data_IF_830394161389
#
_entry.id   IF_830394161389
#
_cell.length_a   1.000
_cell.length_b   1.000
_cell.length_c   1.000
_cell.angle_alpha   90.00
_cell.angle_beta   90.00
_cell.angle_gamma   90.00
#
_symmetry.space_group_name_H-M   'P 1'
#
loop_
_entity.id
_entity.type
_entity.pdbx_description
1 polymer ?
#
# COMPACT_ATOMS: atom_id res chain seq x y z
N UNK A 1 14.00 -1.52 -31.67
CA UNK A 1 14.03 -0.19 -30.84
C UNK A 1 12.83 0.55 -31.07
N UNK A 2 12.09 0.00 -32.54
CA UNK A 2 10.97 0.68 -32.97
C UNK A 2 9.44 0.46 -32.53
N UNK A 3 9.65 -1.10 -32.02
CA UNK A 3 7.93 -1.31 -31.63
C UNK A 3 7.46 -0.71 -30.50
N UNK A 4 7.94 0.62 -29.65
CA UNK A 4 7.35 1.02 -28.54
C UNK A 4 6.44 2.40 -28.59
N UNK A 5 6.76 3.12 -29.73
CA UNK A 5 6.13 4.22 -29.77
C UNK A 5 4.50 3.99 -30.42
N UNK A 6 4.52 2.96 -31.34
CA UNK A 6 2.56 2.67 -31.38
C UNK A 6 1.69 2.04 -30.69
N UNK A 7 2.56 1.54 -29.14
CA UNK A 7 1.88 1.39 -28.19
C UNK A 7 1.65 2.36 -27.14
N UNK A 8 2.40 3.06 -26.97
CA UNK A 8 2.54 4.35 -25.91
C UNK A 8 1.50 4.97 -26.32
N UNK A 9 1.16 5.80 -27.96
CA UNK A 9 0.33 6.50 -28.11
C UNK A 9 -0.97 5.47 -28.23
N UNK A 10 -1.42 4.20 -28.45
CA UNK A 10 -2.45 3.45 -27.90
C UNK A 10 -2.56 3.71 -26.34
N UNK A 11 -1.98 3.56 -25.53
CA UNK A 11 -2.12 4.22 -24.05
C UNK A 11 -2.72 5.05 -23.93
N UNK A 12 -2.08 6.23 -24.57
CA UNK A 12 -2.46 7.24 -23.78
C UNK A 12 -3.76 7.91 -24.80
N UNK A 13 -4.33 7.54 -25.75
CA UNK A 13 -5.44 7.29 -26.43
C UNK A 13 -6.26 6.67 -25.00
N UNK A 14 -6.38 5.42 -25.02
CA UNK A 14 -7.20 4.80 -23.95
C UNK A 14 -7.43 5.18 -22.79
N UNK A 15 -6.41 5.86 -22.22
CA UNK A 15 -6.65 6.55 -20.86
C UNK A 15 -7.18 7.58 -21.41
N UNK A 16 -7.09 8.42 -22.19
CA UNK A 16 -7.95 9.65 -22.30
C UNK A 16 -9.65 9.03 -22.81
N UNK A 17 -10.09 8.01 -23.53
CA UNK A 17 -11.13 7.42 -23.97
C UNK A 17 -11.63 7.03 -22.22
N UNK A 18 -10.69 6.40 -21.34
CA UNK A 18 -11.12 6.46 -20.05
C UNK A 18 -11.85 7.85 -19.08
N UNK A 19 -11.06 8.37 -19.58
CA UNK A 19 -11.51 9.75 -19.05
C UNK A 19 -12.74 10.48 -19.34
N UNK A 20 -12.78 10.31 -20.76
CA UNK A 20 -13.71 10.64 -21.35
C UNK A 20 -14.99 10.03 -20.83
N UNK A 21 -15.14 8.70 -20.94
CA UNK A 21 -16.12 7.81 -20.52
C UNK A 21 -16.85 8.16 -18.89
N UNK A 22 -15.48 8.21 -18.21
CA UNK A 22 -16.20 8.57 -17.04
C UNK A 22 -16.29 10.14 -16.28
N UNK A 23 -16.16 10.89 -17.44
CA UNK A 23 -16.95 12.05 -17.49
C UNK A 23 -18.75 12.34 -17.96
N UNK A 24 -18.76 11.36 -19.19
CA UNK A 24 -19.84 11.25 -19.47
C UNK A 24 -20.59 10.50 -18.25
N UNK A 25 -19.97 9.70 -17.78
CA UNK A 25 -21.02 8.81 -16.67
C UNK A 25 -21.19 9.91 -15.33
N UNK A 26 -20.51 10.82 -14.74
CA UNK A 26 -21.01 11.73 -14.05
C UNK A 26 -21.54 12.61 -14.18
N UNK A 27 -21.73 13.39 -15.54
CA UNK A 27 -22.13 14.66 -15.67
C UNK A 27 -23.60 13.94 -16.68
N UNK A 28 -24.42 13.08 -16.16
CA UNK A 28 -25.77 13.27 -17.25
C UNK A 28 -26.00 14.52 -18.00
N UNK A 29 -26.09 14.10 -19.69
CA UNK A 29 -26.62 15.27 -20.44
C UNK A 29 -27.69 15.64 -20.56
N UNK A 30 -27.15 17.22 -19.66
CA UNK A 30 -28.67 18.35 -19.77
C UNK A 30 -28.42 18.95 -20.73
N UNK A 31 -29.69 19.05 -21.59
CA UNK A 31 -29.51 20.51 -22.55
C UNK A 31 -29.07 21.00 -22.59
N UNK A 32 -29.95 21.59 -20.89
CA UNK A 32 -29.42 23.45 -20.62
C UNK A 32 -27.75 23.74 -20.23
N UNK A 33 -26.84 22.68 -20.57
CA UNK A 33 -25.55 22.54 -20.18
C UNK A 33 -24.48 22.60 -21.54
N UNK A 34 -24.13 24.17 -22.11
CA UNK A 34 -23.36 23.91 -23.75
C UNK A 34 -22.01 23.25 -23.06
N UNK A 35 -21.65 22.66 -22.10
CA UNK A 35 -20.54 21.73 -21.32
C UNK A 35 -20.67 20.60 -21.86
N UNK A 36 -22.06 19.62 -21.73
CA UNK A 36 -22.22 18.79 -22.47
C UNK A 36 -21.47 18.26 -23.97
N UNK A 37 -22.14 19.73 -24.48
CA UNK A 37 -21.69 19.50 -26.15
C UNK A 37 -19.82 19.06 -26.66
N UNK A 38 -19.26 19.87 -25.69
CA UNK A 38 -17.22 19.51 -25.68
C UNK A 38 -17.25 18.20 -25.17
N UNK A 39 -17.41 17.25 -24.14
CA UNK A 39 -17.53 16.60 -23.86
C UNK A 39 -17.47 15.30 -24.65
N UNK A 40 -18.51 15.31 -25.64
CA UNK A 40 -19.44 14.79 -26.32
C UNK A 40 -18.43 14.83 -27.89
N UNK A 41 -18.23 16.30 -28.15
CA UNK A 41 -17.19 16.15 -29.17
C UNK A 41 -15.61 15.56 -29.05
N UNK A 42 -14.94 15.61 -28.17
CA UNK A 42 -13.79 14.91 -27.32
C UNK A 42 -13.89 14.03 -27.54
N UNK A 43 -15.12 13.22 -27.46
CA UNK A 43 -15.13 11.89 -27.08
C UNK A 43 -15.06 10.92 -28.68
N UNK A 44 -16.27 12.05 -29.20
CA UNK A 44 -16.36 11.68 -31.00
C UNK A 44 -14.72 11.68 -31.58
N UNK A 45 -13.94 13.15 -31.95
CA UNK A 45 -12.75 12.60 -32.12
C UNK A 45 -11.83 11.77 -31.37
N UNK A 46 -11.88 11.74 -30.21
CA UNK A 46 -10.70 10.56 -29.76
C UNK A 46 -11.26 9.34 -30.01
N UNK A 47 -12.91 8.68 -30.36
CA UNK A 47 -13.44 7.33 -31.47
C UNK A 47 -12.58 7.47 -32.84
N UNK A 48 -12.74 8.46 -33.65
CA UNK A 48 -12.25 8.55 -34.67
C UNK A 48 -10.78 8.40 -35.19
N UNK A 49 -9.68 8.73 -34.11
CA UNK A 49 -8.36 9.02 -33.48
C UNK A 49 -8.58 7.18 -33.39
N UNK A 50 -9.29 6.64 -32.67
CA UNK A 50 -8.69 4.53 -32.36
C UNK A 50 -9.70 3.92 -33.07
N UNK A 51 -10.41 4.46 -34.33
CA UNK A 51 -11.13 3.63 -35.06
C UNK A 51 -9.97 3.33 -35.94
N UNK A 52 -9.13 4.18 -36.61
CA UNK A 52 -7.90 3.93 -37.52
C UNK A 52 -6.97 2.74 -36.89
N UNK A 53 -7.01 3.00 -35.10
CA UNK A 53 -5.65 1.94 -34.28
C UNK A 53 -6.52 0.40 -34.26
N UNK A 54 -7.48 0.76 -34.12
CA UNK A 54 -8.70 -0.27 -33.65
C UNK A 54 -8.74 -1.57 -34.63
N UNK A 55 -8.97 -1.07 -36.06
CA UNK A 55 -8.98 -2.01 -36.91
C UNK A 55 -8.30 -2.92 -37.44
N UNK A 56 -6.70 -2.68 -36.76
CA UNK A 56 -5.72 -3.24 -36.86
C UNK A 56 -5.70 -4.74 -35.78
N UNK A 57 -6.91 -4.60 -34.99
CA UNK A 57 -6.24 -5.75 -33.31
C UNK A 57 -7.80 -6.29 -33.48
N UNK A 58 -7.95 -7.60 -33.23
CA UNK A 58 -9.11 -8.13 -33.56
C UNK A 58 -9.78 -8.40 -31.90
N UNK A 59 -8.52 -8.34 -31.02
CA UNK A 59 -8.63 -8.67 -29.57
C UNK A 59 -9.85 -7.24 -28.96
N UNK A 60 -9.88 -5.92 -30.01
CA UNK A 60 -10.52 -4.56 -29.64
C UNK A 60 -11.55 -4.62 -30.38
N UNK A 61 -12.40 -5.24 -30.78
CA UNK A 61 -13.72 -5.54 -31.71
C UNK A 61 -14.72 -5.02 -30.59
N UNK A 62 -14.72 -5.86 -29.28
CA UNK A 62 -15.74 -5.55 -28.14
C UNK A 62 -15.34 -4.12 -28.08
N UNK A 63 -14.73 -3.26 -27.98
CA UNK A 63 -14.44 -1.97 -28.14
C UNK A 63 -14.91 -1.08 -28.70
N UNK A 64 -14.88 -1.46 -30.03
CA UNK A 64 -15.39 -0.70 -31.14
C UNK A 64 -16.96 -1.03 -31.29
N UNK A 65 -17.30 -2.28 -31.16
CA UNK A 65 -18.92 -2.37 -30.60
C UNK A 65 -19.44 -1.90 -29.64
N UNK A 66 -18.80 -1.52 -28.83
CA UNK A 66 -19.22 -0.61 -27.35
C UNK A 66 -19.63 0.74 -28.12
N UNK A 67 -18.33 1.16 -28.67
CA UNK A 67 -18.11 2.63 -29.52
C UNK A 67 -18.97 3.33 -30.30
N UNK A 68 -19.04 1.88 -31.10
CA UNK A 68 -20.11 2.18 -32.14
C UNK A 68 -21.90 2.35 -31.55
N UNK A 69 -22.02 1.44 -30.93
CA UNK A 69 -23.49 1.59 -29.94
C UNK A 69 -23.24 2.79 -29.15
N UNK A 70 -22.29 3.28 -28.42
CA UNK A 70 -22.28 4.83 -27.66
C UNK A 70 -22.95 5.69 -29.00
N UNK A 71 -21.77 5.83 -30.01
CA UNK A 71 -22.39 6.83 -30.99
C UNK A 71 -23.39 6.74 -31.64
N UNK A 72 -24.58 5.86 -32.22
CA UNK A 72 -25.30 5.91 -31.99
C UNK A 72 -27.09 6.07 -31.23
N UNK A 73 -26.36 5.92 -30.35
CA UNK A 73 -27.19 6.36 -29.00
C UNK A 73 -27.17 7.76 -28.94
N UNK A 74 -26.09 8.56 -28.60
CA UNK A 74 -25.43 10.15 -28.40
C UNK A 74 -26.55 10.62 -29.97
N UNK A 75 -26.11 9.88 -30.92
CA UNK A 75 -26.87 10.87 -32.49
C UNK A 75 -28.43 10.84 -31.66
N UNK A 76 -28.95 9.55 -31.90
CA UNK A 76 -30.44 9.23 -31.62
C UNK A 76 -30.74 10.39 -30.37
N UNK A 77 -29.80 10.82 -29.22
CA UNK A 77 -30.04 11.71 -28.24
C UNK A 77 -30.10 13.24 -28.77
N UNK A 78 -29.37 13.62 -29.62
CA UNK A 78 -28.90 14.61 -30.13
C UNK A 78 -30.38 14.86 -31.03
N UNK A 79 -30.88 13.90 -32.13
CA UNK A 79 -31.86 13.83 -32.70
C UNK A 79 -33.42 13.93 -32.25
N UNK A 80 -33.56 13.60 -31.10
CA UNK A 80 -34.85 13.56 -30.04
C UNK A 80 -34.76 15.03 -29.19
N UNK A 81 -34.91 15.81 -30.10
CA UNK A 81 -35.59 17.45 -29.25
C UNK A 81 -36.70 18.26 -29.24
N UNK A 82 -37.66 17.14 -28.99
CA UNK A 82 -38.85 17.64 -28.52
C UNK A 82 -39.18 17.46 -26.98
N UNK A 83 -40.23 18.45 -26.62
CA UNK A 83 -40.37 19.27 -25.43
C UNK A 83 -41.45 18.33 -24.76
N UNK A 84 -41.28 17.38 -24.76
CA UNK A 84 -42.96 16.50 -23.99
C UNK A 84 -42.35 15.66 -22.82
N UNK A 85 -43.43 15.66 -21.90
CA UNK A 85 -43.18 14.67 -20.87
C UNK A 85 -42.40 13.26 -21.01
N UNK A 86 -43.26 12.88 -22.08
CA UNK A 86 -42.34 11.09 -22.52
C UNK A 86 -41.20 11.57 -22.88
N UNK A 87 -40.80 12.70 -23.52
CA UNK A 87 -39.24 12.85 -24.33
C UNK A 87 -38.62 13.35 -23.12
N UNK A 88 -38.62 13.74 -22.09
CA UNK A 88 -37.60 13.28 -20.64
C UNK A 88 -37.68 11.97 -19.99
N UNK A 89 -38.80 11.29 -19.84
CA UNK A 89 -38.55 9.85 -19.72
C UNK A 89 -37.61 8.74 -20.18
N UNK A 90 -37.92 9.51 -21.55
CA UNK A 90 -37.27 8.84 -22.85
C UNK A 90 -35.55 9.10 -22.44
N UNK A 91 -35.35 10.43 -22.19
CA UNK A 91 -33.92 11.38 -22.00
C UNK A 91 -33.01 10.55 -21.11
N UNK A 92 -34.00 9.96 -19.66
CA UNK A 92 -33.04 9.59 -18.40
C UNK A 92 -32.75 7.97 -18.89
N UNK A 93 -34.04 7.56 -19.51
CA UNK A 93 -33.43 6.42 -20.15
C UNK A 93 -31.81 5.86 -20.76
N UNK A 94 -32.37 7.21 -21.86
CA UNK A 94 -31.21 7.28 -22.89
C UNK A 94 -30.05 7.47 -22.14
N UNK A 95 -29.99 8.39 -21.59
CA UNK A 95 -29.03 8.98 -20.28
C UNK A 95 -28.15 7.63 -18.99
N UNK A 96 -29.03 7.08 -18.72
CA UNK A 96 -28.82 5.59 -18.35
C UNK A 96 -27.83 4.86 -18.93
N UNK A 97 -28.64 4.23 -19.94
CA UNK A 97 -28.17 3.87 -21.48
C UNK A 97 -26.42 4.12 -21.61
N UNK A 98 -26.43 5.25 -21.88
CA UNK A 98 -25.08 5.87 -22.39
C UNK A 98 -24.28 5.33 -21.82
N UNK A 99 -24.75 5.69 -19.76
CA UNK A 99 -23.92 5.60 -18.82
C UNK A 99 -23.33 4.02 -18.45
N UNK A 100 -23.91 3.40 -18.96
CA UNK A 100 -23.99 1.90 -19.16
C UNK A 100 -23.00 1.72 -20.05
N UNK A 101 -23.08 2.62 -21.06
CA UNK A 101 -22.38 2.01 -22.03
C UNK A 101 -21.08 2.48 -21.87
N UNK A 102 -20.59 3.64 -21.53
CA UNK A 102 -19.71 4.78 -20.75
C UNK A 102 -19.03 3.51 -19.97
N UNK A 103 -19.70 3.15 -18.85
CA UNK A 103 -19.01 2.00 -17.74
C UNK A 103 -18.04 0.74 -18.55
N UNK A 104 -19.18 0.25 -19.44
CA UNK A 104 -18.82 -1.02 -20.15
C UNK A 104 -17.38 -0.40 -21.03
N UNK A 105 -17.29 1.12 -21.11
CA UNK A 105 -16.11 1.09 -22.56
C UNK A 105 -14.88 1.25 -21.23
N UNK A 106 -15.23 1.78 -20.10
CA UNK A 106 -13.88 2.48 -19.05
C UNK A 106 -13.70 0.95 -18.62
N UNK A 107 -14.40 0.17 -18.76
CA UNK A 107 -13.77 -1.34 -18.00
C UNK A 107 -12.69 -2.44 -19.73
N UNK A 108 -13.35 -2.36 -20.47
CA UNK A 108 -12.51 -2.68 -21.39
C UNK A 108 -11.37 -1.78 -21.96
N UNK A 109 -11.34 -0.60 -21.75
CA UNK A 109 -10.30 0.07 -22.19
C UNK A 109 -8.99 -0.09 -20.90
N UNK A 110 -9.74 -0.10 -19.40
CA UNK A 110 -9.33 -0.15 -18.02
C UNK A 110 -8.25 -1.93 -18.52
N UNK A 111 -9.39 -3.03 -18.79
CA UNK A 111 -8.33 -4.18 -18.91
C UNK A 111 -7.43 -4.29 -20.11
N UNK A 112 -7.43 -3.54 -21.09
CA UNK A 112 -6.73 -2.87 -21.67
C UNK A 112 -4.97 -2.38 -21.63
N UNK A 113 -5.60 -1.54 -21.09
CA UNK A 113 -4.57 -0.86 -19.94
C UNK A 113 -3.74 -1.87 -19.10
N UNK A 114 -4.79 -2.83 -18.36
CA UNK A 114 -3.50 -3.59 -17.62
C UNK A 114 -3.12 -4.73 -18.25
N UNK A 115 -3.59 -5.37 -19.32
CA UNK A 115 -3.00 -6.30 -20.22
C UNK A 115 -1.47 -5.82 -20.84
N UNK A 116 -1.38 -4.59 -20.66
CA UNK A 116 -0.42 -3.84 -21.43
C UNK A 116 0.87 -3.54 -20.54
N UNK A 117 0.67 -3.02 -19.49
CA UNK A 117 0.68 -2.37 -18.20
C UNK A 117 1.54 -3.72 -17.60
N UNK A 118 1.11 -4.71 -17.60
CA UNK A 118 1.68 -6.14 -17.12
C UNK A 118 2.41 -6.91 -18.02
N UNK A 119 2.41 -6.78 -19.48
CA UNK A 119 3.13 -7.12 -20.44
C UNK A 119 4.78 -6.67 -20.39
N UNK A 120 4.84 -5.27 -20.21
CA UNK A 120 5.58 -3.88 -20.05
C UNK A 120 6.39 -4.33 -18.68
N UNK A 121 5.80 -4.74 -17.64
CA UNK A 121 6.34 -5.07 -16.36
C UNK A 121 6.95 -6.47 -16.34
N UNK A 122 6.50 -7.47 -16.95
CA UNK A 122 7.12 -8.47 -17.01
C UNK A 122 8.60 -8.65 -18.01
N UNK A 123 8.61 -7.72 -18.95
CA UNK A 123 9.34 -7.84 -20.65
C UNK A 123 10.52 -6.57 -19.71
N UNK A 124 10.29 -5.89 -18.65
CA UNK A 124 11.27 -4.76 -17.72
C UNK A 124 12.04 -5.50 -16.72
N UNK A 125 11.33 -6.26 -16.07
CA UNK A 125 11.43 -7.06 -15.13
C UNK A 125 12.45 -7.87 -15.42
N UNK A 126 12.46 -8.24 -16.53
CA UNK A 126 13.58 -9.68 -16.90
C UNK A 126 15.00 -9.21 -18.06
N UNK A 127 14.46 -8.05 -18.53
CA UNK A 127 15.24 -7.67 -19.71
C UNK A 127 15.87 -6.51 -19.79
N UNK A 128 15.17 -5.63 -18.85
CA UNK A 128 16.22 -4.03 -18.67
C UNK A 128 17.20 -4.79 -17.51
N UNK A 129 18.49 -3.48 -17.49
CA UNK A 129 19.38 -3.16 -17.03
C UNK A 129 19.36 -2.26 -15.94
N UNK A 130 18.04 -1.46 -16.53
CA UNK A 130 18.16 0.12 -15.80
C UNK A 130 16.97 -0.21 -14.54
N UNK A 131 17.71 0.44 -13.73
CA UNK A 131 17.26 0.07 -11.64
C UNK A 131 15.86 0.80 -11.78
N UNK A 132 15.60 2.39 -12.62
CA UNK A 132 14.80 3.41 -12.38
C UNK A 132 13.65 3.65 -13.37
N UNK A 133 14.11 2.39 -14.32
CA UNK A 133 12.70 2.08 -15.41
C UNK A 133 12.31 1.02 -14.17
N UNK A 134 12.61 -0.02 -14.03
CA UNK A 134 12.56 -0.90 -12.89
C UNK A 134 11.68 -0.88 -11.80
N UNK A 135 11.73 0.63 -11.17
CA UNK A 135 11.30 1.09 -10.10
C UNK A 135 10.15 1.86 -10.92
N UNK A 136 10.56 2.70 -11.87
CA UNK A 136 8.94 2.87 -12.21
C UNK A 136 7.74 1.84 -12.89
N UNK A 137 8.26 0.91 -13.86
CA UNK A 137 7.30 0.06 -13.76
C UNK A 137 6.54 -0.74 -12.28
N UNK A 138 7.51 -1.04 -11.62
CA UNK A 138 6.85 -1.55 -10.22
C UNK A 138 6.25 -0.55 -9.32
N UNK A 139 6.51 0.72 -9.42
CA UNK A 139 5.68 1.58 -8.41
C UNK A 139 4.40 1.58 -9.28
N UNK A 140 3.72 2.10 -10.58
CA UNK A 140 3.25 1.68 -11.89
C UNK A 140 2.13 1.04 -11.30
N UNK A 141 2.71 -0.46 -11.34
CA UNK A 141 1.62 -1.66 -11.34
C UNK A 141 1.42 -2.01 -9.21
N UNK A 142 2.28 -1.34 -8.54
CA UNK A 142 1.88 -1.48 -6.87
C UNK A 142 0.56 -0.42 -6.91
N UNK A 143 0.97 0.62 -7.62
CA UNK A 143 -0.69 1.85 -7.10
C UNK A 143 -2.10 0.99 -8.28
N UNK A 144 -1.53 0.44 -9.35
CA UNK A 144 -2.81 -0.17 -9.63
C UNK A 144 -3.40 -1.67 -9.18
N UNK A 145 -2.83 -2.10 -8.33
CA UNK A 145 -3.05 -3.43 -7.76
C UNK A 145 -3.54 -2.99 -6.31
N UNK A 146 -3.20 -1.85 -5.85
CA UNK A 146 -3.47 -0.76 -4.21
C UNK A 146 -5.22 -0.27 -5.01
N UNK A 147 -5.88 0.17 -6.02
CA UNK A 147 -6.34 0.51 -6.35
C UNK A 147 -8.29 0.34 -5.71
N UNK A 148 -8.17 -0.92 -6.26
CA UNK A 148 -9.29 -1.90 -5.89
C UNK A 148 -9.14 -3.15 -6.58
N UNK A 149 -9.97 -4.18 -5.71
CA UNK A 149 -9.87 -5.82 -6.68
C UNK A 149 -10.81 -5.98 -7.99
N UNK A 150 -9.72 -6.87 -8.89
CA UNK A 150 -10.31 -7.02 -10.26
C UNK A 150 -9.97 -8.64 -10.25
N UNK A 151 -11.07 -9.07 -10.47
CA UNK A 151 -10.87 -10.20 -11.03
C UNK A 151 -10.37 -10.81 -12.10
N UNK A 152 -9.74 -10.25 -13.31
CA UNK A 152 -9.80 -10.33 -14.56
C UNK A 152 -8.11 -9.61 -14.41
N UNK A 153 -8.02 -8.99 -14.19
CA UNK A 153 -6.57 -8.48 -13.33
C UNK A 153 -5.84 -9.06 -12.83
N UNK A 154 -6.45 -9.93 -11.67
CA UNK A 154 -6.03 -11.35 -10.95
C UNK A 154 -5.80 -12.40 -11.93
N UNK A 155 -6.49 -12.87 -13.37
CA UNK A 155 -6.36 -13.55 -13.47
C UNK A 155 -5.14 -13.28 -14.93
N UNK A 156 -4.47 -12.19 -15.17
CA UNK A 156 -3.72 -11.95 -15.94
C UNK A 156 -2.62 -12.07 -15.02
N UNK A 157 -2.25 -11.65 -13.89
CA UNK A 157 -1.24 -11.35 -13.09
C UNK A 157 -0.56 -12.89 -13.10
N UNK A 158 -1.79 -13.51 -12.56
CA UNK A 158 -1.40 -15.19 -11.91
C UNK A 158 -1.08 -16.00 -13.68
N UNK A 159 -1.51 -15.53 -14.77
CA UNK A 159 -1.17 -16.44 -16.06
C UNK A 159 0.23 -15.88 -16.29
N UNK A 160 0.26 -14.60 -16.30
CA UNK A 160 1.87 -13.60 -16.73
C UNK A 160 2.73 -14.14 -15.15
N UNK A 161 2.64 -15.25 -14.07
CA UNK A 161 3.44 -15.17 -13.27
C UNK A 161 4.37 -13.88 -12.23
N UNK A 162 3.67 -13.07 -12.13
CA UNK A 162 3.73 -11.81 -12.12
C UNK A 162 4.71 -12.18 -10.71
N UNK A 163 4.08 -13.46 -9.50
CA UNK A 163 4.38 -13.27 -8.27
C UNK A 163 6.19 -14.11 -8.25
N UNK A 164 6.16 -14.88 -8.75
CA UNK A 164 7.56 -15.75 -9.02
C UNK A 164 8.87 -14.84 -9.77
N UNK A 165 8.26 -13.72 -10.63
CA UNK A 165 8.93 -13.02 -10.99
C UNK A 165 9.43 -11.94 -9.84
N UNK A 166 8.90 -10.97 -8.96
CA UNK A 166 8.92 -10.56 -7.72
C UNK A 166 9.78 -11.31 -6.49
N UNK A 167 9.24 -12.41 -6.21
CA UNK A 167 9.85 -12.76 -5.18
C UNK A 167 11.29 -13.68 -5.86
N UNK A 168 11.43 -13.71 -7.25
CA UNK A 168 12.92 -13.82 -7.94
C UNK A 168 13.79 -12.95 -7.37
N UNK A 169 12.98 -11.55 -7.91
CA UNK A 169 14.15 -9.86 -7.85
C UNK A 169 14.41 -9.80 -6.33
N UNK A 170 13.68 -10.48 -5.38
CA UNK A 170 13.93 -9.82 -3.95
C UNK A 170 15.10 -10.76 -3.14
N UNK A 171 14.91 -12.41 -3.94
CA UNK A 171 15.29 -13.41 -3.19
C UNK A 171 16.72 -13.19 -4.27
N UNK A 172 17.40 -12.76 -5.01
CA UNK A 172 18.33 -12.36 -5.91
C UNK A 172 19.31 -11.66 -5.17
N UNK A 173 20.24 -11.97 -5.01
CA UNK A 173 21.70 -11.67 -4.04
C UNK A 173 22.54 -10.25 -5.09
N UNK A 174 22.61 -10.31 -5.98
CA UNK A 174 22.56 -9.14 -6.96
C UNK A 174 21.52 -8.15 -7.24
N UNK A 175 20.18 -8.18 -6.73
CA UNK A 175 19.91 -7.22 -7.06
C UNK A 175 19.43 -5.80 -6.24
N UNK A 176 19.96 -5.05 -7.03
CA UNK A 176 20.01 -3.76 -5.84
C UNK A 176 19.25 -3.68 -4.78
N UNK A 177 18.94 -3.05 -3.97
CA UNK A 177 18.71 -2.75 -2.69
C UNK A 177 17.28 -2.10 -2.72
N UNK A 178 16.95 -1.11 -3.36
CA UNK A 178 15.98 -0.11 -3.70
C UNK A 178 14.95 -0.85 -4.76
N UNK A 179 15.67 -2.07 -5.65
CA UNK A 179 14.83 -2.84 -6.72
C UNK A 179 14.10 -3.64 -5.79
N UNK A 180 14.60 -4.38 -4.69
CA UNK A 180 14.38 -5.28 -4.18
C UNK A 180 13.32 -4.70 -3.14
N UNK A 181 13.24 -3.89 -2.39
CA UNK A 181 12.35 -3.12 -1.87
C UNK A 181 11.16 -2.51 -2.50
N UNK A 182 11.21 -1.82 -3.97
CA UNK A 182 10.23 -1.61 -4.55
C UNK A 182 9.40 -2.91 -4.50
N UNK A 183 10.07 -3.81 -4.97
CA UNK A 183 9.39 -5.36 -5.98
C UNK A 183 8.80 -6.11 -4.52
N UNK A 184 9.01 -5.70 -3.18
CA UNK A 184 8.82 -6.05 -1.80
C UNK A 184 7.21 -5.18 -1.62
N UNK A 185 7.38 -3.92 -1.91
CA UNK A 185 5.99 -3.41 -1.72
C UNK A 185 4.82 -4.22 -2.74
N UNK A 186 5.38 -4.14 -3.67
CA UNK A 186 4.42 -4.62 -5.20
C UNK A 186 3.86 -6.34 -4.58
N UNK A 187 4.61 -6.66 -3.60
CA UNK A 187 3.95 -8.48 -3.13
C UNK A 187 3.34 -7.86 -2.10
N UNK A 188 3.32 -6.51 -1.05
CA UNK A 188 2.82 -6.04 0.16
C UNK A 188 1.27 -6.04 -1.02
N UNK A 189 1.55 -5.11 -1.89
CA UNK A 189 0.01 -4.57 -2.42
C UNK A 189 -0.89 -5.91 -3.43
N UNK A 190 0.13 -6.96 -3.54
CA UNK A 190 -0.88 -8.27 -4.09
C UNK A 190 -1.05 -8.80 -3.00
N UNK A 191 -0.59 -9.10 -1.63
CA UNK A 191 -1.75 -9.71 -0.49
C UNK A 191 -2.47 -8.96 0.12
N UNK A 192 -2.25 -7.61 -0.36
CA UNK A 192 -3.57 -6.35 0.14
C UNK A 192 -4.57 -7.10 -1.12
N UNK A 193 -4.44 -7.15 -2.07
CA UNK A 193 -5.34 -7.46 -3.55
C UNK A 193 -6.54 -8.46 -3.07
N UNK A 194 -5.32 -9.55 -2.53
CA UNK A 194 -6.24 -10.81 -2.24
C UNK A 194 -5.26 -11.90 -1.67
N UNK A 195 -5.83 -12.10 -0.02
CA UNK A 195 -5.24 -12.69 0.43
C UNK A 195 -5.14 -14.18 0.56
N UNK A 196 -6.36 -14.39 0.09
CA UNK A 196 -6.23 -16.17 0.08
C UNK A 196 -5.16 -16.66 -1.01
N UNK A 197 -5.12 -15.98 -1.96
CA UNK A 197 -4.41 -16.69 -3.15
C UNK A 197 -2.74 -16.08 -2.89
N UNK A 198 -2.27 -14.73 -2.25
CA UNK A 198 -0.65 -14.50 -2.14
C UNK A 198 -0.15 -14.76 -0.66
N UNK A 199 -0.82 -15.19 -0.07
CA UNK A 199 -0.30 -15.39 1.69
C UNK A 199 0.36 -16.19 1.78
N UNK A 200 -0.51 -17.07 0.94
CA UNK A 200 0.40 -18.89 0.78
C UNK A 200 1.87 -18.45 0.40
N UNK A 201 1.96 -17.96 -0.15
CA UNK A 201 2.96 -17.79 -1.49
C UNK A 201 4.18 -17.16 -0.62
N UNK A 202 3.81 -16.03 -0.17
CA UNK A 202 4.95 -15.04 1.16
C UNK A 202 5.70 -16.01 2.23
N UNK A 203 4.51 -16.89 2.66
CA UNK A 203 4.67 -17.85 3.86
C UNK A 203 5.63 -18.65 3.33
N UNK A 204 5.71 -19.67 2.17
CA UNK A 204 6.36 -20.68 1.77
C UNK A 204 7.84 -20.25 1.22
N UNK A 205 7.92 -18.81 0.90
CA UNK A 205 8.54 -18.07 0.13
C UNK A 205 10.15 -18.06 0.90
N UNK A 206 10.79 -17.63 0.38
CA UNK A 206 12.29 -16.91 0.76
C UNK A 206 12.28 -15.57 1.04
N UNK A 207 11.22 -14.96 0.73
CA UNK A 207 11.49 -13.33 0.69
C UNK A 207 11.42 -12.40 2.07
N UNK A 208 10.65 -12.96 3.15
CA UNK A 208 10.95 -12.76 4.64
C UNK A 208 12.52 -12.93 5.43
N UNK A 209 12.79 -14.03 4.79
CA UNK A 209 14.49 -14.15 5.01
C UNK A 209 15.25 -13.43 4.78
N UNK A 210 14.86 -13.44 2.99
CA UNK A 210 15.76 -11.97 2.20
C UNK A 210 15.60 -10.79 3.17
N UNK A 211 14.29 -9.92 3.36
CA UNK A 211 14.27 -8.75 3.58
C UNK A 211 14.88 -8.53 5.07
N UNK A 212 14.61 -9.28 6.05
CA UNK A 212 15.35 -9.92 7.19
C UNK A 212 16.82 -9.72 7.00
N UNK A 213 17.64 -10.22 5.80
CA UNK A 213 19.23 -10.02 5.68
C UNK A 213 19.55 -8.77 4.95
N UNK A 214 18.12 -7.54 4.52
CA UNK A 214 19.13 -6.26 3.77
C UNK A 214 19.14 -5.09 5.00
N UNK A 215 18.54 -5.53 6.23
CA UNK A 215 19.12 -4.43 7.22
C UNK A 215 18.55 -3.07 6.68
N UNK A 216 17.56 -3.29 5.94
CA UNK A 216 17.41 -1.67 5.54
C UNK A 216 16.16 -1.18 6.00
N UNK A 217 15.68 0.45 6.12
CA UNK A 217 14.29 0.63 6.73
C UNK A 217 13.02 0.56 5.97
N UNK A 218 13.69 0.36 4.78
CA UNK A 218 12.50 0.15 3.98
C UNK A 218 12.23 -1.78 3.66
N UNK A 219 13.34 -2.60 3.90
CA UNK A 219 12.63 -4.10 4.33
C UNK A 219 12.14 -4.04 5.39
N UNK A 220 12.44 -3.07 6.34
CA UNK A 220 11.66 -3.30 7.91
C UNK A 220 10.05 -3.06 7.65
N UNK A 221 9.78 -2.10 7.35
CA UNK A 221 8.35 -1.37 6.73
C UNK A 221 7.83 -2.62 6.10
N UNK A 222 8.65 -2.93 4.86
CA UNK A 222 7.30 -4.18 3.83
C UNK A 222 7.32 -5.08 5.02
N UNK A 223 8.04 -5.53 5.97
CA UNK A 223 8.31 -6.61 6.93
C UNK A 223 7.10 -6.17 8.20
N UNK A 224 6.16 -5.36 8.47
CA UNK A 224 6.17 -4.64 9.15
C UNK A 224 4.35 -4.66 8.45
N UNK A 225 4.09 -4.30 7.01
CA UNK A 225 3.14 -3.90 5.99
C UNK A 225 2.67 -5.72 6.18
N UNK A 226 3.82 -6.58 5.83
CA UNK A 226 3.16 -8.17 5.88
C UNK A 226 2.82 -8.51 7.50
N UNK A 227 3.56 -8.32 8.48
CA UNK A 227 3.03 -8.98 9.75
C UNK A 227 1.53 -8.06 10.00
N UNK A 228 0.91 -6.93 9.76
CA UNK A 228 -0.11 -6.44 9.82
C UNK A 228 -1.13 -7.32 8.46
N UNK A 229 -0.93 -7.65 7.42
CA UNK A 229 -1.71 -8.26 6.35
C UNK A 229 -2.06 -9.81 6.98
N UNK A 230 -1.37 -10.33 7.14
CA UNK A 230 -0.89 -11.55 7.62
C UNK A 230 -0.94 -12.28 8.99
N UNK A 231 -0.98 -11.48 9.98
CA UNK A 231 -0.98 -11.14 10.96
C UNK A 231 -0.50 -12.39 11.99
N UNK A 232 -0.46 -13.35 12.75
CA UNK A 232 -0.39 -14.43 13.52
C UNK A 232 0.25 -15.63 12.66
N UNK A 233 -0.09 -15.75 11.24
CA UNK A 233 0.67 -16.81 10.59
C UNK A 233 2.19 -16.55 10.27
N UNK A 234 2.39 -14.96 9.95
CA UNK A 234 3.43 -14.65 9.96
C UNK A 234 4.33 -14.82 10.98
N UNK A 235 3.94 -14.01 11.75
CA UNK A 235 4.84 -13.73 13.07
C UNK A 235 5.42 -15.43 13.84
N UNK A 236 4.19 -16.29 13.81
CA UNK A 236 4.93 -17.33 13.42
C UNK A 236 5.77 -18.71 12.91
N UNK A 237 5.98 -18.39 11.53
CA UNK A 237 6.96 -18.33 10.45
C UNK A 237 8.30 -17.65 11.43
N UNK A 238 8.28 -16.39 11.26
CA UNK A 238 8.80 -15.63 11.55
C UNK A 238 9.61 -16.09 12.98
N UNK A 239 8.97 -16.27 13.85
CA UNK A 239 9.51 -16.91 15.44
C UNK A 239 10.45 -18.13 15.19
N UNK A 240 9.87 -19.51 14.08
CA UNK A 240 10.35 -20.48 14.32
C UNK A 240 11.89 -20.62 13.32
N UNK A 241 11.46 -19.38 12.77
CA UNK A 241 12.96 -19.01 11.74
C UNK A 241 13.98 -18.12 13.07
N UNK A 242 13.90 -17.87 14.02
CA UNK A 242 14.63 -16.29 14.98
C UNK A 242 14.93 -15.01 14.23
N UNK A 243 13.51 -15.06 12.85
CA UNK A 243 14.05 -13.79 12.26
C UNK A 243 13.87 -12.33 13.24
N UNK A 244 12.32 -12.95 14.00
CA UNK A 244 12.27 -11.73 15.43
C UNK A 244 13.39 -11.21 16.05
N UNK A 245 14.11 -12.13 16.58
CA UNK A 245 15.31 -11.46 17.47
C UNK A 245 15.96 -10.94 16.21
N UNK A 246 16.53 -11.38 15.31
CA UNK A 246 16.96 -10.74 14.29
C UNK A 246 16.50 -8.88 14.31
N UNK A 247 15.48 -9.17 13.84
CA UNK A 247 14.70 -7.19 13.60
C UNK A 247 15.36 -6.63 15.26
N UNK A 248 14.87 -7.11 16.24
CA UNK A 248 14.90 -6.46 17.45
C UNK A 248 16.50 -5.88 17.76
N UNK A 249 17.48 -6.76 17.25
CA UNK A 249 18.90 -6.73 17.15
C UNK A 249 19.22 -5.51 16.24
N UNK A 250 18.59 -5.21 15.09
CA UNK A 250 18.56 -3.88 14.32
C UNK A 250 18.36 -2.52 15.41
N UNK A 251 18.02 -2.54 16.49
CA UNK A 251 17.45 -1.24 17.01
C UNK A 251 18.82 -0.82 17.93
N UNK A 252 19.85 -1.75 17.76
CA UNK A 252 21.20 -0.97 18.45
C UNK A 252 22.23 -0.37 16.88
N UNK A 253 21.43 -0.43 15.62
CA UNK A 253 22.14 0.45 14.92
C UNK A 253 22.35 1.58 14.77
N UNK A 254 22.97 2.47 14.38
CA UNK A 254 23.64 3.83 14.14
C UNK A 254 22.84 4.22 13.19
N UNK A 255 21.67 4.41 12.22
CA UNK A 255 20.83 4.71 12.09
C UNK A 255 19.30 5.00 12.23
N UNK A 256 18.82 6.49 12.99
CA UNK A 256 18.13 6.88 14.12
C UNK A 256 16.81 6.44 12.82
N UNK A 257 16.86 6.56 11.18
CA UNK A 257 15.56 6.34 10.58
C UNK A 257 15.57 4.63 10.19
N UNK A 258 16.71 3.90 10.52
CA UNK A 258 15.99 2.08 10.66
C UNK A 258 15.43 2.14 11.96
N UNK A 259 16.01 2.60 13.31
CA UNK A 259 15.55 2.35 14.74
C UNK A 259 14.19 2.72 14.79
N UNK A 260 13.87 3.83 14.48
CA UNK A 260 12.44 3.99 14.17
C UNK A 260 11.95 2.84 13.25
N UNK A 261 12.23 2.74 12.34
CA UNK A 261 11.45 1.84 11.52
C UNK A 261 11.30 0.46 12.28
N UNK A 262 12.25 -0.24 12.85
CA UNK A 262 12.38 -0.97 13.40
C UNK A 262 11.67 -1.13 14.79
N UNK A 263 11.24 -0.24 15.49
CA UNK A 263 10.33 0.08 16.65
C UNK A 263 8.89 -0.21 16.37
N UNK A 264 8.52 0.40 15.01
CA UNK A 264 7.32 0.29 14.59
C UNK A 264 7.08 -0.81 14.08
N UNK A 265 7.76 -2.18 13.52
CA UNK A 265 7.66 -3.17 12.97
C UNK A 265 7.62 -4.13 14.78
N UNK A 266 8.59 -3.93 15.70
CA UNK A 266 8.34 -4.49 17.40
C UNK A 266 7.19 -4.20 17.44
N UNK A 267 6.48 -3.09 17.62
CA UNK A 267 5.12 -3.27 18.04
C UNK A 267 4.15 -4.00 17.60
N UNK A 268 3.94 -3.59 16.26
CA UNK A 268 3.22 -4.44 15.18
C UNK A 268 3.38 -6.50 15.68
N UNK A 269 4.88 -6.70 15.67
CA UNK A 269 5.07 -7.70 16.11
C UNK A 269 4.29 -8.16 17.51
N UNK A 270 4.60 -7.52 18.62
CA UNK A 270 3.62 -7.28 20.08
C UNK A 270 2.72 -7.67 19.88
N UNK A 271 1.87 -7.18 19.14
CA UNK A 271 0.15 -7.08 18.92
C UNK A 271 -0.13 -8.39 18.68
N UNK A 272 0.78 -9.58 17.73
CA UNK A 272 0.55 -10.52 17.04
C UNK A 272 1.40 -11.69 17.61
N UNK A 273 2.52 -11.28 18.63
CA UNK A 273 3.51 -12.71 18.99
C UNK A 273 2.25 -13.46 20.19
N UNK A 274 3.05 -14.92 20.30
CA UNK A 274 2.39 -15.65 21.37
C UNK A 274 3.54 -15.37 22.44
N UNK A 275 3.08 -16.23 23.55
CA UNK A 275 3.48 -15.71 25.13
C UNK A 275 5.35 -15.90 24.69
N UNK A 276 5.78 -17.33 24.03
CA UNK A 276 6.92 -18.11 24.03
C UNK A 276 7.98 -16.78 23.02
N UNK A 277 6.98 -16.36 21.98
CA UNK A 277 8.17 -15.11 21.21
C UNK A 277 8.77 -13.96 22.28
N UNK A 278 7.27 -13.68 23.07
CA UNK A 278 7.65 -12.41 23.92
C UNK A 278 8.72 -12.83 25.11
N UNK A 279 8.55 -13.97 25.65
CA UNK A 279 9.73 -14.26 26.78
C UNK A 279 10.93 -14.63 25.85
N UNK A 280 11.09 -14.58 24.91
CA UNK A 280 12.32 -14.35 23.70
C UNK A 280 13.02 -13.26 23.79
N UNK A 281 11.55 -12.34 23.22
CA UNK A 281 12.19 -10.90 22.89
C UNK A 281 12.50 -10.15 23.98
N UNK A 282 11.97 -10.63 25.26
CA UNK A 282 12.23 -10.38 26.81
C UNK A 282 13.70 -10.62 26.92
N UNK A 283 13.86 -11.34 26.98
CA UNK A 283 15.06 -12.09 26.81
C UNK A 283 16.61 -11.60 26.39
N UNK A 284 16.67 -11.89 24.59
CA UNK A 284 16.99 -10.50 23.97
C UNK A 284 17.25 -9.42 24.52
N UNK A 285 16.47 -8.76 25.23
CA UNK A 285 16.57 -7.57 25.92
C UNK A 285 15.94 -6.20 25.26
N UNK A 286 15.13 -6.88 24.70
CA UNK A 286 13.96 -5.51 24.23
C UNK A 286 13.49 -4.40 24.90
N UNK A 287 13.30 -4.96 26.12
CA UNK A 287 13.31 -3.93 27.13
C UNK A 287 14.46 -2.51 27.67
N UNK A 288 15.31 -3.42 27.27
CA UNK A 288 16.47 -2.81 27.89
C UNK A 288 16.79 -1.45 26.37
N UNK A 289 17.03 -1.98 25.42
CA UNK A 289 16.74 -1.55 24.25
C UNK A 289 15.78 -0.01 23.94
N UNK A 290 14.32 -0.05 24.15
CA UNK A 290 13.58 0.34 24.46
C UNK A 290 14.04 1.76 25.28
N UNK A 291 14.06 1.65 26.52
CA UNK A 291 14.27 2.24 27.62
C UNK A 291 15.97 3.03 27.19
N UNK A 292 16.73 2.35 26.28
CA UNK A 292 18.15 3.17 26.18
C UNK A 292 17.42 4.36 25.12
N UNK A 293 16.84 3.88 23.83
CA UNK A 293 16.38 4.80 23.14
C UNK A 293 15.31 5.95 23.25
N UNK A 294 14.46 6.05 24.56
CA UNK A 294 13.70 7.36 25.15
C UNK A 294 14.62 7.90 25.77
N UNK A 295 15.60 7.56 26.10
CA UNK A 295 16.34 8.24 27.02
C UNK A 295 17.53 8.70 26.08
N UNK A 296 17.82 8.32 24.65
CA UNK A 296 18.36 9.06 23.58
C UNK A 296 17.54 10.08 23.26
N UNK A 297 16.28 10.34 22.89
CA UNK A 297 15.23 11.11 22.77
C UNK A 297 15.31 12.00 23.25
N UNK A 298 14.82 11.90 24.52
CA UNK A 298 15.29 12.62 26.31
C UNK A 298 16.32 13.82 26.06
N UNK A 299 17.40 13.26 25.59
CA UNK A 299 18.99 14.09 25.94
C UNK A 299 19.07 14.52 24.79
N UNK A 300 18.42 14.30 23.10
CA UNK A 300 18.19 15.52 22.52
C UNK A 300 17.46 16.74 22.99
N UNK A 301 16.41 16.77 23.81
CA UNK A 301 15.14 17.59 24.56
C UNK A 301 16.13 18.44 25.43
N UNK A 302 17.28 18.26 26.01
CA UNK A 302 18.01 19.08 26.31
C UNK A 302 19.01 19.69 25.72
N UNK A 303 19.70 18.99 24.46
CA UNK A 303 21.08 19.55 24.47
C UNK A 303 21.00 20.68 23.53
N UNK A 304 19.94 21.18 23.30
CA UNK A 304 19.89 23.02 22.27
C UNK A 304 19.17 23.64 23.24
N UNK A 305 19.30 23.94 24.05
CA UNK A 305 18.79 25.67 24.71
C UNK A 305 19.81 26.30 24.61
N UNK A 306 20.51 26.87 23.59
CA UNK A 306 21.17 28.32 23.11
C UNK A 306 20.14 29.18 22.12
N UNK A 307 19.06 30.03 22.88
CA UNK A 307 17.82 30.47 22.62
C UNK A 307 17.56 30.69 21.28
N UNK A 308 16.75 30.65 20.49
CA UNK A 308 15.80 31.74 19.77
C UNK A 308 14.32 31.51 19.76
N UNK A 309 13.98 32.18 20.34
CA UNK A 309 12.07 32.10 20.42
C UNK A 309 11.75 32.02 18.71
N UNK A 310 11.22 30.87 18.11
CA UNK A 310 10.06 30.94 17.09
C UNK A 310 8.99 30.67 17.00
N UNK A 311 7.97 31.85 16.61
CA UNK A 311 6.81 31.66 16.87
C UNK A 311 6.12 30.65 16.56
N UNK A 312 4.57 30.41 17.10
CA UNK A 312 3.66 29.45 17.02
C UNK A 312 3.34 29.63 15.70
N UNK A 313 2.87 28.94 14.44
CA UNK A 313 1.98 28.80 14.08
C UNK A 313 0.76 27.46 14.34
N UNK A 314 -0.20 27.51 14.36
CA UNK A 314 -0.83 26.14 14.69
C UNK A 314 -1.80 26.91 13.39
N UNK A 315 -2.70 25.58 13.08
CA UNK A 315 -3.64 24.86 11.65
C UNK A 315 -3.03 24.75 10.56
N UNK A 316 -3.26 23.13 10.20
CA UNK A 316 -4.51 22.69 10.81
C UNK A 316 -4.14 21.24 9.62
N UNK A 317 -4.48 20.13 10.13
CA UNK A 317 -4.92 18.83 9.59
C UNK A 317 -3.27 17.45 9.53
N UNK A 318 -3.18 16.80 10.35
CA UNK A 318 -2.49 15.31 10.39
C UNK A 318 -1.20 15.42 10.32
N UNK A 319 -1.12 14.75 11.73
CA UNK A 319 0.06 14.28 11.70
C UNK A 319 1.17 14.30 13.06
N UNK A 320 0.24 14.08 14.29
CA UNK A 320 1.00 14.37 15.33
C UNK A 320 1.96 12.87 15.76
N UNK A 321 2.72 12.86 14.69
CA UNK A 321 3.78 11.54 15.07
C UNK A 321 4.87 11.82 13.98
N UNK A 322 5.33 13.33 14.05
CA UNK A 322 6.97 13.34 13.25
C UNK A 322 7.95 13.72 14.49
N UNK A 323 7.47 14.33 15.51
CA UNK A 323 8.57 14.97 16.36
C UNK A 323 9.57 14.08 17.32
N UNK A 324 8.94 12.89 17.55
CA UNK A 324 9.90 12.12 18.74
C UNK A 324 9.53 10.53 18.51
N UNK A 325 9.64 9.52 17.44
CA UNK A 325 9.68 8.55 17.38
C UNK A 325 9.73 7.72 18.69
N UNK A 326 10.95 7.74 19.44
CA UNK A 326 11.01 6.92 20.70
C UNK A 326 10.35 7.38 21.96
N UNK A 327 9.43 8.09 21.83
CA UNK A 327 8.54 8.66 22.84
C UNK A 327 7.53 7.54 23.69
N UNK A 328 7.93 7.61 24.99
CA UNK A 328 6.88 6.61 25.45
C UNK A 328 7.03 4.89 25.08
N UNK A 329 8.00 4.59 24.11
CA UNK A 329 8.65 3.63 22.90
C UNK A 329 8.15 2.48 24.31
N UNK A 330 8.40 1.72 25.54
CA UNK A 330 8.10 1.14 26.49
C UNK A 330 6.54 1.04 27.16
N UNK A 331 5.79 2.31 27.13
CA UNK A 331 4.24 1.63 27.05
C UNK A 331 3.60 1.90 25.59
N UNK A 332 3.92 2.21 24.45
CA UNK A 332 3.42 1.90 23.41
C UNK A 332 3.87 0.44 23.18
N UNK A 333 5.17 -0.40 23.46
CA UNK A 333 5.18 -1.90 23.58
C UNK A 333 4.34 -2.38 24.52
N UNK A 334 3.89 -2.18 25.83
CA UNK A 334 2.88 -2.83 26.61
C UNK A 334 1.61 -2.43 26.27
N UNK A 335 0.85 -1.54 25.89
CA UNK A 335 0.15 -0.94 24.87
C UNK A 335 -0.36 -2.30 23.94
N UNK A 336 0.61 -2.26 22.90
CA UNK A 336 0.38 -3.54 21.80
C UNK A 336 0.50 -4.59 22.19
N UNK A 337 1.16 -4.96 23.52
CA UNK A 337 1.08 -6.52 23.77
C UNK A 337 -0.09 -6.40 24.72
N UNK A 338 -1.13 -6.06 25.42
CA UNK A 338 -2.03 -5.83 25.91
C UNK A 338 -3.25 -5.70 25.13
N UNK A 339 -3.38 -5.01 23.84
CA UNK A 339 -4.50 -4.66 22.53
C UNK A 339 -4.29 -5.98 22.14
N UNK A 340 -2.98 -6.40 22.09
CA UNK A 340 -2.67 -7.99 20.95
C UNK A 340 -3.86 -8.97 21.05
N UNK A 341 -3.89 -9.71 19.57
CA UNK A 341 -4.35 -10.86 19.31
C UNK A 341 -3.96 -12.23 19.84
N UNK A 342 -2.68 -11.92 20.00
CA UNK A 342 -1.70 -13.22 20.53
C UNK A 342 -1.57 -13.74 22.32
N UNK A 343 -2.09 -13.24 22.76
CA UNK A 343 -2.02 -13.38 24.49
C UNK A 343 -3.28 -13.55 25.26
N UNK A 344 -3.39 -14.40 25.90
CA UNK A 344 -4.14 -14.41 26.81
C UNK A 344 -4.46 -13.55 28.20
N UNK A 345 -5.61 -13.16 28.53
CA UNK A 345 -5.41 -12.14 29.67
C UNK A 345 -4.57 -12.50 30.62
N UNK A 346 -4.17 -13.78 31.19
CA UNK A 346 -3.66 -14.06 32.62
C UNK A 346 -1.81 -13.64 31.98
N UNK A 347 -1.50 -14.16 30.33
CA UNK A 347 -0.43 -13.91 30.04
C UNK A 347 0.06 -12.57 29.67
N UNK A 348 -0.85 -11.77 29.45
CA UNK A 348 -0.63 -10.52 29.37
C UNK A 348 -0.19 -9.56 31.02
N UNK A 349 -1.10 -10.11 32.03
CA UNK A 349 -0.61 -9.80 33.42
C UNK A 349 0.47 -10.46 33.87
N UNK A 350 1.02 -11.04 33.45
CA UNK A 350 2.42 -11.97 33.76
C UNK A 350 3.69 -11.11 33.02
N UNK A 351 3.40 -11.15 31.56
CA UNK A 351 4.22 -10.43 31.20
C UNK A 351 4.59 -8.65 30.87
N UNK A 352 3.41 -8.15 31.66
CA UNK A 352 3.27 -6.60 32.02
C UNK A 352 4.41 -6.63 33.68
N UNK A 353 4.02 -7.52 34.45
CA UNK A 353 4.76 -7.03 35.45
C UNK A 353 6.79 -8.00 35.20
N UNK A 354 6.63 -8.75 34.22
CA UNK A 354 7.84 -9.42 34.18
C UNK A 354 8.97 -7.48 33.32
N UNK A 355 7.89 -6.79 32.13
CA UNK A 355 8.31 -6.01 31.82
C UNK A 355 8.64 -4.89 32.79
N UNK A 356 7.76 -4.69 33.65
CA UNK A 356 8.47 -3.50 34.80
C UNK A 356 9.23 -3.84 35.49
N UNK A 357 9.45 -5.47 36.19
CA UNK A 357 10.57 -5.44 36.57
C UNK A 357 11.94 -5.24 35.25
N UNK A 358 12.04 -5.45 34.51
CA UNK A 358 13.44 -5.32 33.41
C UNK A 358 13.29 -3.64 33.13
N UNK A 359 12.42 -3.16 32.93
CA UNK A 359 12.14 -1.36 33.17
C UNK A 359 12.92 -0.81 33.72
N UNK A 360 13.21 -1.42 35.10
CA UNK A 360 13.33 -0.56 36.43
C UNK A 360 14.90 -1.31 36.38
N UNK A 361 15.08 -2.40 35.66
CA UNK A 361 16.50 -2.88 35.79
C UNK A 361 17.33 -2.08 34.82
N UNK A 362 16.60 -1.25 33.90
CA UNK A 362 17.27 -0.84 32.55
C UNK A 362 17.14 0.80 32.94
N UNK A 363 16.94 1.30 34.01
CA UNK A 363 16.78 2.65 34.39
C UNK A 363 18.16 3.08 35.15
N UNK A 364 18.69 4.11 34.89
CA UNK A 364 19.75 4.45 35.52
C UNK A 364 19.44 4.97 36.75
N UNK A 365 18.24 5.84 36.92
CA UNK A 365 18.24 6.25 38.59
C UNK A 365 16.52 5.79 38.38
N UNK A 366 16.25 6.03 40.08
CA UNK A 366 14.82 5.83 40.59
C UNK A 366 13.79 6.47 40.21
N UNK A 367 14.26 7.90 39.71
CA UNK A 367 13.06 9.41 39.18
C UNK A 367 12.81 8.39 37.79
N UNK A 368 13.76 7.87 36.64
CA UNK A 368 13.30 7.30 35.57
C UNK A 368 12.53 6.20 35.85
N UNK A 369 13.33 5.18 36.61
CA UNK A 369 12.26 3.92 37.04
C UNK A 369 10.84 4.17 37.67
N UNK A 370 10.73 4.94 37.94
CA UNK A 370 9.37 5.45 38.64
C UNK A 370 8.52 6.27 37.50
N UNK A 371 8.79 7.64 36.83
CA UNK A 371 8.47 7.73 35.78
C UNK A 371 8.23 6.45 34.33
N UNK A 372 8.95 5.94 34.06
CA UNK A 372 8.23 4.75 33.27
C UNK A 372 7.33 3.67 33.81
N UNK A 373 7.43 3.61 35.29
CA UNK A 373 6.42 2.25 35.85
C UNK A 373 5.05 3.09 36.09
N UNK A 374 5.09 4.77 36.10
CA UNK A 374 3.72 5.27 36.38
C UNK A 374 3.39 4.97 34.67
N UNK A 375 3.73 6.15 33.74
CA UNK A 375 3.59 6.35 32.40
C UNK A 375 3.70 4.53 31.68
N UNK A 376 3.42 3.47 31.95
CA UNK A 376 3.34 2.29 31.61
C UNK A 376 2.21 1.63 32.20
N UNK A 377 1.56 2.35 33.84
CA UNK A 377 0.91 1.51 34.55
C UNK A 377 -0.53 2.74 33.95
N UNK A 378 -0.25 3.70 33.73
CA UNK A 378 -1.20 4.93 33.24
C UNK A 378 -1.68 4.59 31.74
N UNK A 379 -0.99 4.56 31.25
CA UNK A 379 -0.63 3.86 30.10
C UNK A 379 -1.33 3.05 29.22
N UNK A 380 -1.27 1.99 29.83
CA UNK A 380 -1.90 0.78 29.95
C UNK A 380 -2.92 0.48 30.60
N UNK A 381 -3.55 1.32 31.67
CA UNK A 381 -4.65 1.39 32.05
C UNK A 381 -6.05 1.12 31.22
N UNK A 382 -7.25 -0.01 31.33
CA UNK A 382 -8.05 -0.09 30.28
C UNK A 382 -9.10 1.42 30.95
N UNK A 383 -9.39 2.07 29.46
CA UNK A 383 -10.68 3.05 29.73
C UNK A 383 -11.59 1.85 30.15
N UNK A 384 -12.38 2.16 31.05
CA UNK A 384 -13.58 1.37 31.43
C UNK A 384 -14.48 1.85 30.79
N UNK A 385 -15.03 0.85 30.07
CA UNK A 385 -16.31 1.35 28.67
C UNK A 385 -16.52 -0.50 28.73
#
# INVERSE_FOLDING_TARGET
MEENQPNQHKLKLLESLKKASKDLQTKPIHIYIYTNLAAIKTFLELQTQLDTVLSTDPSLSNLSQSLSNLKTQLTNLQNSQDYNLVSFFRRQIANYEISKICGTIENEAQAWIDQESIKELVQVLQESKDEEEKIKVLTQFEKRVSNCFDRDLQEMILKAKVFPLLESIVSKSKCPKRVCETSARAIVALVRFNKDVFTGLVLMGPIIRTLVSMDSCGSVRVISSLVKLIKSPLVYEMEANGYILRIISLLNSNDFSLQASVLECVLELAYFTRREAVEEMIQEGVIRRLVELQRVETKGEMGECDGEEMGSKMESEGGFAEDFPFSGCVTRFVVNLEMGEGLEMGEKRQLKQEILRRAREASVSEAEATSLVTEVLWGSSPLLH
#
